data_IF_524953637905
#
_entry.id   IF_524953637905
#
_cell.length_a   1.000
_cell.length_b   1.000
_cell.length_c   1.000
_cell.angle_alpha   90.00
_cell.angle_beta   90.00
_cell.angle_gamma   90.00
#
_symmetry.space_group_name_H-M   'P 1'
#
loop_
_entity.id
_entity.type
_entity.pdbx_description
1 polymer ?
#
# COMPACT_ATOMS: atom_id res chain seq x y z
N UNK A 1 -42.48 -13.16 -52.44
CA UNK A 1 -41.76 -11.99 -52.54
C UNK A 1 -41.45 -10.86 -51.80
N UNK A 2 -40.33 -11.04 -51.20
CA UNK A 2 -40.01 -10.05 -49.72
C UNK A 2 -38.94 -9.25 -50.83
N UNK A 3 -39.51 -8.07 -50.49
CA UNK A 3 -38.06 -6.90 -51.00
C UNK A 3 -37.06 -6.57 -50.78
N UNK A 4 -36.36 -6.41 -51.42
CA UNK A 4 -34.94 -6.44 -50.96
C UNK A 4 -34.37 -5.47 -50.36
N UNK A 5 -34.92 -4.62 -49.71
CA UNK A 5 -34.74 -2.67 -49.94
C UNK A 5 -34.45 -2.80 -48.00
N UNK A 6 -35.13 -2.95 -47.26
CA UNK A 6 -34.81 -3.22 -46.01
C UNK A 6 -33.98 -3.57 -44.95
N UNK A 7 -33.02 -4.45 -45.63
CA UNK A 7 -31.92 -4.70 -45.14
C UNK A 7 -30.47 -4.09 -45.20
N UNK A 8 -30.58 -2.98 -46.17
CA UNK A 8 -29.85 -2.21 -46.54
C UNK A 8 -29.64 -0.48 -46.05
N UNK A 9 -31.09 -0.33 -45.46
CA UNK A 9 -31.51 0.51 -44.40
C UNK A 9 -30.88 0.33 -42.87
N UNK A 10 -31.13 -0.83 -43.01
CA UNK A 10 -30.96 -1.28 -41.35
C UNK A 10 -29.33 -0.98 -40.87
N UNK A 11 -28.93 -1.69 -41.92
CA UNK A 11 -27.56 -1.50 -41.47
C UNK A 11 -26.58 0.02 -41.85
N UNK A 12 -26.98 0.55 -42.21
CA UNK A 12 -26.76 2.20 -42.86
C UNK A 12 -26.72 2.94 -41.00
N UNK A 13 -28.48 2.67 -40.26
CA UNK A 13 -28.33 2.94 -39.15
C UNK A 13 -27.61 2.10 -38.27
N UNK A 14 -27.21 1.18 -38.22
CA UNK A 14 -26.57 0.69 -36.85
C UNK A 14 -25.46 1.24 -37.06
N UNK A 15 -24.44 1.66 -38.12
CA UNK A 15 -23.25 1.85 -39.03
C UNK A 15 -23.49 3.55 -38.11
N UNK A 16 -24.20 4.25 -38.45
CA UNK A 16 -23.80 5.96 -38.10
C UNK A 16 -24.34 5.72 -36.78
N UNK A 17 -25.01 4.71 -36.05
CA UNK A 17 -25.41 5.28 -34.84
C UNK A 17 -23.41 4.80 -33.74
N UNK A 18 -22.98 3.89 -34.20
CA UNK A 18 -21.86 3.13 -34.11
C UNK A 18 -20.85 4.35 -34.17
N UNK A 19 -20.54 5.09 -35.20
CA UNK A 19 -19.73 6.34 -35.19
C UNK A 19 -19.82 7.27 -34.58
N UNK A 20 -21.51 7.70 -34.36
CA UNK A 20 -21.97 8.78 -33.58
C UNK A 20 -21.27 8.45 -32.05
N UNK A 21 -21.43 7.08 -31.19
CA UNK A 21 -21.25 6.63 -30.24
C UNK A 21 -19.90 6.62 -29.79
N UNK A 22 -18.68 6.14 -31.11
CA UNK A 22 -17.37 6.20 -31.19
C UNK A 22 -17.12 7.98 -30.90
N UNK A 23 -17.38 8.92 -31.95
CA UNK A 23 -17.26 10.40 -31.36
C UNK A 23 -17.52 10.85 -30.30
N UNK A 24 -18.87 10.24 -29.60
CA UNK A 24 -19.07 11.50 -28.28
C UNK A 24 -18.26 10.42 -26.96
N UNK A 25 -17.44 9.04 -27.54
CA UNK A 25 -16.60 8.67 -26.58
C UNK A 25 -15.34 9.07 -26.24
N UNK A 26 -15.01 9.35 -27.82
CA UNK A 26 -13.32 10.31 -28.00
C UNK A 26 -13.42 12.17 -27.42
N UNK A 27 -15.09 12.38 -27.70
CA UNK A 27 -15.40 13.71 -26.66
C UNK A 27 -15.05 13.82 -25.54
N UNK A 28 -15.85 12.86 -25.06
CA UNK A 28 -15.57 12.97 -23.49
C UNK A 28 -14.21 11.94 -23.06
N UNK A 29 -13.62 11.68 -23.92
CA UNK A 29 -11.73 11.67 -23.47
C UNK A 29 -11.37 12.89 -23.69
N UNK A 30 -11.93 14.16 -24.18
CA UNK A 30 -11.26 15.06 -24.67
C UNK A 30 -11.52 16.65 -23.68
N UNK A 31 -12.04 16.09 -22.16
CA UNK A 31 -12.21 17.03 -21.51
C UNK A 31 -10.72 17.33 -21.27
N UNK A 32 -10.63 18.62 -21.98
CA UNK A 32 -8.96 19.31 -21.29
C UNK A 32 -9.18 19.34 -19.66
N UNK A 33 -8.30 18.47 -19.33
CA UNK A 33 -7.85 17.84 -18.11
C UNK A 33 -6.90 19.66 -17.51
N UNK A 34 -7.91 20.40 -17.09
CA UNK A 34 -7.58 21.77 -16.69
C UNK A 34 -6.08 20.88 -15.24
N UNK A 35 -5.00 21.76 -15.95
CA UNK A 35 -3.83 21.23 -15.24
C UNK A 35 -4.32 21.33 -13.43
N UNK A 36 -4.90 20.05 -12.98
CA UNK A 36 -4.95 19.96 -11.75
C UNK A 36 -3.47 19.57 -11.15
N UNK A 37 -2.78 20.86 -10.24
CA UNK A 37 -1.73 20.89 -9.37
C UNK A 37 -1.79 19.58 -8.48
N UNK A 38 -0.62 19.09 -8.86
CA UNK A 38 -0.11 17.90 -8.39
C UNK A 38 -0.76 17.91 -6.91
N UNK A 39 -1.07 16.52 -5.94
CA UNK A 39 -1.62 16.32 -5.19
C UNK A 39 -0.31 16.10 -4.35
N UNK A 40 0.58 15.22 -5.16
CA UNK A 40 1.70 14.69 -4.49
C UNK A 40 3.12 15.43 -5.69
N UNK A 41 4.20 16.25 -4.68
CA UNK A 41 4.85 16.43 -5.37
C UNK A 41 5.94 16.77 -4.78
N UNK A 42 7.51 16.60 -5.67
CA UNK A 42 8.22 16.44 -5.12
C UNK A 42 8.94 17.54 -4.24
N UNK A 43 9.72 17.44 -2.96
CA UNK A 43 9.43 18.34 -2.24
C UNK A 43 8.28 18.30 -0.38
N UNK A 44 7.16 17.48 -0.99
CA UNK A 44 5.93 17.48 -0.27
C UNK A 44 6.79 16.67 0.88
N UNK A 45 6.23 17.00 2.34
CA UNK A 45 6.19 16.44 3.66
C UNK A 45 5.26 15.87 3.68
N UNK A 46 5.33 14.41 4.47
CA UNK A 46 4.43 13.77 4.87
C UNK A 46 4.36 13.35 6.32
N UNK A 47 3.11 13.05 7.02
CA UNK A 47 3.31 12.76 8.34
C UNK A 47 2.08 11.77 8.42
N UNK A 48 1.87 10.83 9.43
CA UNK A 48 0.51 10.03 9.18
C UNK A 48 0.76 8.98 10.48
N UNK A 49 -0.58 8.51 10.73
CA UNK A 49 -0.60 7.57 11.84
C UNK A 49 -1.50 6.43 11.36
N UNK A 50 -1.03 5.14 11.66
CA UNK A 50 -2.15 4.16 11.69
C UNK A 50 -1.77 3.12 12.58
N UNK A 51 -3.22 2.18 12.69
CA UNK A 51 -3.11 1.09 12.87
C UNK A 51 -3.48 -0.30 12.23
N UNK A 52 -2.90 -1.26 12.73
CA UNK A 52 -2.76 -2.53 11.94
C UNK A 52 -3.51 -3.73 12.63
N UNK A 53 -3.54 -4.51 12.07
CA UNK A 53 -3.85 -5.96 12.68
C UNK A 53 -3.22 -6.60 11.66
N UNK A 54 -2.65 -8.00 12.20
CA UNK A 54 -1.97 -8.57 11.60
C UNK A 54 -1.69 -10.48 12.32
N UNK A 55 -1.55 -10.85 11.07
CA UNK A 55 -1.70 -12.51 11.40
C UNK A 55 -0.65 -13.36 10.94
N UNK A 56 0.32 -14.12 11.32
CA UNK A 56 1.16 -15.24 11.14
C UNK A 56 0.95 -15.91 9.23
N UNK A 57 1.43 -15.89 8.65
CA UNK A 57 1.21 -16.83 7.45
C UNK A 57 2.19 -17.44 7.03
N UNK A 58 2.31 -18.55 5.90
CA UNK A 58 3.25 -19.15 5.10
C UNK A 58 3.14 -18.78 4.20
N UNK A 59 3.85 -17.74 3.16
CA UNK A 59 4.14 -17.49 1.76
C UNK A 59 5.18 -18.41 1.48
N UNK A 60 5.01 -18.70 0.32
CA UNK A 60 6.03 -19.42 -0.57
C UNK A 60 7.69 -19.28 -0.12
N UNK A 61 7.83 -18.14 1.04
CA UNK A 61 8.98 -18.22 1.39
C UNK A 61 8.97 -18.30 3.06
N UNK A 62 9.56 -18.09 3.75
CA UNK A 62 9.92 -18.97 5.42
C UNK A 62 8.75 -19.93 6.19
N UNK A 63 9.38 -20.10 7.38
CA UNK A 63 9.12 -21.44 7.67
C UNK A 63 8.47 -20.84 9.41
N UNK A 64 7.09 -19.68 9.09
CA UNK A 64 6.76 -19.47 10.17
C UNK A 64 5.41 -20.77 11.07
N UNK A 65 5.48 -21.65 11.89
CA UNK A 65 4.77 -22.21 12.11
C UNK A 65 3.66 -22.24 13.66
N UNK A 66 4.34 -20.78 13.92
CA UNK A 66 3.75 -20.56 15.23
C UNK A 66 2.59 -19.55 15.01
N UNK A 67 1.32 -19.74 15.17
CA UNK A 67 0.32 -18.86 15.36
C UNK A 67 0.24 -17.82 16.12
N UNK A 68 0.72 -16.35 14.92
CA UNK A 68 0.82 -15.12 15.95
C UNK A 68 -0.31 -14.42 15.61
N UNK A 69 -0.41 -13.51 16.16
CA UNK A 69 -1.73 -12.46 15.85
C UNK A 69 -1.34 -11.14 16.94
N UNK A 70 -1.32 -9.75 16.13
CA UNK A 70 -1.23 -8.84 16.79
C UNK A 70 -1.88 -7.33 16.07
N UNK A 71 -2.46 -6.28 17.27
CA UNK A 71 -2.59 -5.18 16.58
C UNK A 71 -0.94 -4.52 16.64
N UNK A 72 -1.43 -3.19 15.99
CA UNK A 72 0.33 -2.60 15.84
C UNK A 72 -0.07 -0.93 15.36
N UNK A 73 0.33 0.05 15.67
CA UNK A 73 0.41 1.13 16.07
C UNK A 73 1.63 2.13 15.35
N UNK A 74 1.41 2.64 14.35
CA UNK A 74 2.83 3.28 13.59
C UNK A 74 2.72 4.47 13.11
N UNK A 75 3.25 5.49 13.66
CA UNK A 75 3.72 6.92 13.44
C UNK A 75 4.39 6.78 12.01
N UNK A 76 4.51 7.90 11.44
CA UNK A 76 5.49 7.66 9.84
C UNK A 76 5.38 9.35 9.46
N UNK A 77 6.31 9.29 8.66
CA UNK A 77 6.68 11.04 8.70
C UNK A 77 7.82 10.26 7.38
N UNK A 78 6.93 11.27 6.45
CA UNK A 78 8.06 10.81 4.82
C UNK A 78 8.34 12.11 4.05
N UNK A 79 9.05 12.26 3.39
CA UNK A 79 8.95 13.22 2.12
C UNK A 79 8.97 12.66 0.72
N UNK A 80 8.49 13.29 -0.16
CA UNK A 80 8.50 12.83 -1.35
C UNK A 80 9.76 13.14 -2.22
N UNK A 81 10.62 12.43 -2.66
CA UNK A 81 11.68 12.89 -3.36
C UNK A 81 12.04 13.27 -5.62
N UNK A 82 10.42 12.43 -5.70
CA UNK A 82 9.85 13.17 -7.00
C UNK A 82 8.17 12.96 -6.59
N UNK A 83 8.06 13.24 -7.73
CA UNK A 83 6.36 13.43 -7.26
C UNK A 83 5.52 11.99 -7.09
N UNK A 84 6.38 10.91 -7.88
CA UNK A 84 5.95 9.65 -7.73
C UNK A 84 6.29 8.83 -6.46
N UNK A 85 7.89 9.03 -6.06
CA UNK A 85 8.30 8.56 -5.02
C UNK A 85 8.29 9.22 -3.50
N UNK A 86 7.67 8.62 -2.84
CA UNK A 86 8.11 9.35 -1.31
C UNK A 86 9.11 8.49 -0.27
N UNK A 87 10.41 9.17 0.11
CA UNK A 87 11.00 8.13 1.32
C UNK A 87 10.01 8.17 2.66
N UNK A 88 10.24 7.70 3.43
CA UNK A 88 9.77 7.71 4.62
C UNK A 88 10.42 6.33 5.77
N UNK A 89 10.07 7.53 6.95
CA UNK A 89 10.20 6.54 7.94
C UNK A 89 8.79 5.88 8.99
N UNK A 90 9.30 4.75 9.44
CA UNK A 90 7.82 4.67 10.41
C UNK A 90 8.72 3.76 11.74
N UNK A 91 7.97 4.56 13.04
CA UNK A 91 7.81 3.76 14.24
C UNK A 91 6.99 2.88 14.19
N UNK A 92 6.76 1.21 15.10
CA UNK A 92 6.22 0.33 15.30
C UNK A 92 5.80 0.21 16.59
N UNK A 93 4.99 0.33 17.33
CA UNK A 93 4.34 -0.55 18.58
C UNK A 93 3.62 -1.93 18.20
N UNK A 94 4.24 -2.76 18.53
CA UNK A 94 2.77 -4.29 18.57
C UNK A 94 2.64 -4.59 19.65
N UNK A 95 1.38 -5.04 19.73
CA UNK A 95 0.19 -5.77 20.92
C UNK A 95 0.85 -7.20 20.22
N UNK A 96 0.89 -8.29 20.35
CA UNK A 96 1.05 -9.60 20.55
C UNK A 96 -0.26 -10.03 21.35
N UNK A 97 -1.10 -10.70 21.15
CA UNK A 97 -1.77 -11.71 22.04
C UNK A 97 -1.69 -12.52 21.72
N UNK A 98 -1.64 -13.73 20.40
CA UNK A 98 -0.98 -14.86 20.23
C UNK A 98 0.28 -15.06 20.03
N UNK A 99 1.06 -15.71 20.24
CA UNK A 99 0.54 -17.48 21.10
C UNK A 99 0.83 -16.86 22.97
N UNK A 100 1.31 -15.36 23.17
CA UNK A 100 1.16 -14.66 24.42
C UNK A 100 1.47 -13.94 24.15
N UNK A 101 0.95 -13.16 25.25
CA UNK A 101 0.97 -11.06 25.50
C UNK A 101 2.41 -10.81 25.44
N UNK A 102 2.78 -10.01 24.59
CA UNK A 102 4.22 -9.27 24.49
C UNK A 102 3.97 -7.98 23.36
N UNK A 103 4.41 -7.26 24.22
CA UNK A 103 4.86 -5.73 23.62
C UNK A 103 6.32 -5.72 22.80
N UNK A 104 6.42 -5.25 21.45
CA UNK A 104 7.16 -5.23 20.65
C UNK A 104 7.59 -3.82 19.83
N UNK A 105 8.69 -3.39 19.57
CA UNK A 105 8.55 -2.35 19.09
C UNK A 105 9.83 -2.29 18.27
N UNK A 106 9.24 -1.27 16.92
CA UNK A 106 10.32 -1.27 15.19
C UNK A 106 10.41 0.53 15.16
N UNK A 107 11.43 0.19 14.61
CA UNK A 107 11.82 1.53 13.37
C UNK A 107 12.43 1.11 12.09
N UNK A 108 11.54 0.98 10.84
CA UNK A 108 11.85 1.25 9.48
C UNK A 108 11.94 2.61 8.77
N UNK A 109 13.44 2.67 8.15
CA UNK A 109 13.54 4.02 7.73
C UNK A 109 13.98 3.69 5.64
N UNK A 110 14.48 2.39 6.08
CA UNK A 110 15.34 2.02 4.58
C UNK A 110 14.29 1.46 3.48
N UNK A 111 13.82 2.53 2.54
CA UNK A 111 12.86 2.29 1.51
C UNK A 111 12.24 3.21 1.55
N UNK A 112 10.94 2.80 0.76
CA UNK A 112 9.64 3.86 0.64
C UNK A 112 8.69 3.52 -0.16
N UNK A 113 7.79 4.50 -0.76
CA UNK A 113 6.01 4.25 -1.20
C UNK A 113 6.44 5.02 -3.30
N UNK A 114 6.13 3.92 -3.55
CA UNK A 114 6.03 4.44 -4.93
C UNK A 114 4.22 4.36 -5.74
N UNK A 115 3.63 6.02 -5.91
CA UNK A 115 2.54 6.41 -5.93
C UNK A 115 2.52 6.29 -7.45
N UNK A 116 1.36 5.30 -8.26
CA UNK A 116 1.19 5.90 -9.43
C UNK A 116 0.43 6.61 -10.31
N UNK A 117 0.03 7.36 -9.71
CA UNK A 117 -0.39 8.52 -9.73
C UNK A 117 -0.39 9.85 -8.85
N UNK A 118 0.11 11.10 -9.04
CA UNK A 118 0.50 12.34 -7.95
C UNK A 118 -0.75 12.99 -8.32
N UNK A 119 -1.94 13.82 -8.88
CA UNK A 119 -3.16 14.38 -9.40
C UNK A 119 -4.21 13.83 -9.31
N UNK A 120 -4.32 12.33 -9.06
CA UNK A 120 -5.64 11.99 -8.47
C UNK A 120 -6.04 12.21 -7.14
N UNK A 121 -7.20 12.24 -6.65
CA UNK A 121 -8.03 12.34 -5.06
C UNK A 121 -7.37 10.76 -4.70
N UNK A 122 -8.04 9.60 -5.20
CA UNK A 122 -7.04 7.98 -5.17
C UNK A 122 -5.94 8.17 -5.76
N UNK A 123 -4.97 7.15 -5.21
CA UNK A 123 -3.71 6.77 -5.81
C UNK A 123 -3.33 5.21 -4.80
N UNK A 124 -3.15 4.56 -5.49
CA UNK A 124 -2.55 3.20 -5.25
C UNK A 124 -1.21 3.37 -5.63
N UNK A 125 -0.43 2.99 -4.47
CA UNK A 125 1.06 2.64 -4.12
C UNK A 125 1.43 1.05 -3.98
N UNK A 126 2.48 1.38 -3.94
CA UNK A 126 3.43 0.04 -3.29
C UNK A 126 4.11 0.42 -2.69
N UNK A 127 4.79 -0.43 -1.57
CA UNK A 127 5.45 -0.05 -0.58
C UNK A 127 6.91 -1.04 -0.67
N UNK A 128 8.08 -0.53 -0.31
CA UNK A 128 8.91 -1.59 0.31
C UNK A 128 9.79 -0.92 1.27
N UNK A 129 10.35 -1.21 2.49
CA UNK A 129 10.68 -0.42 3.45
C UNK A 129 10.98 -1.22 4.95
N UNK A 130 12.48 -1.55 5.18
CA UNK A 130 13.71 -2.23 5.68
C UNK A 130 13.58 -1.44 7.14
N UNK A 131 13.80 -2.24 8.31
CA UNK A 131 14.49 -1.49 9.74
C UNK A 131 15.03 -2.60 10.56
N UNK A 132 14.95 -2.11 12.39
CA UNK A 132 15.38 -2.59 13.27
C UNK A 132 14.06 -3.14 14.12
N UNK A 133 14.22 -4.25 14.86
CA UNK A 133 12.72 -4.45 15.51
C UNK A 133 13.73 -5.07 16.48
N UNK A 134 12.94 -4.68 18.15
CA UNK A 134 13.28 -5.11 19.50
C UNK A 134 11.75 -5.96 19.65
N UNK A 135 12.12 -7.50 19.57
CA UNK A 135 10.60 -8.21 19.83
C UNK A 135 11.50 -9.03 20.64
N UNK A 136 10.78 -9.25 21.88
CA UNK A 136 10.98 -10.05 23.12
C UNK A 136 9.68 -11.83 22.96
N UNK A 137 9.28 -11.91 21.74
CA UNK A 137 8.27 -12.65 21.54
C UNK A 137 8.98 -14.12 21.53
N UNK A 138 9.19 -14.86 22.62
CA UNK A 138 9.90 -16.41 22.98
C UNK A 138 8.70 -16.89 21.89
N UNK A 139 9.52 -17.42 21.04
CA UNK A 139 8.99 -18.47 20.14
C UNK A 139 10.55 -19.28 19.18
N UNK A 140 10.10 -20.34 18.45
CA UNK A 140 11.22 -21.15 17.71
C UNK A 140 11.32 -20.52 16.71
N UNK A 141 11.44 -19.40 16.19
CA UNK A 141 11.21 -19.17 15.01
C UNK A 141 12.37 -18.12 15.22
N UNK A 142 12.80 -17.09 16.71
CA UNK A 142 13.43 -16.00 16.93
C UNK A 142 14.41 -16.43 18.01
N UNK A 143 15.82 -16.53 17.43
CA UNK A 143 16.86 -16.72 18.31
C UNK A 143 16.74 -15.43 19.71
N UNK A 144 16.75 -14.69 18.89
CA UNK A 144 17.06 -13.24 19.79
C UNK A 144 15.62 -12.61 19.56
N UNK A 145 15.79 -11.45 20.71
CA UNK A 145 15.25 -9.93 20.97
C UNK A 145 15.49 -9.31 19.94
N UNK A 146 16.82 -9.12 19.19
CA UNK A 146 17.02 -7.96 18.44
C UNK A 146 16.97 -8.65 16.92
N UNK A 147 16.07 -7.93 16.08
CA UNK A 147 15.95 -8.64 14.62
C UNK A 147 15.80 -7.12 13.57
N UNK A 148 16.08 -7.80 12.77
CA UNK A 148 15.77 -6.90 10.88
C UNK A 148 14.00 -7.03 10.92
N UNK A 149 13.44 -5.86 10.27
CA UNK A 149 12.31 -6.27 9.98
C UNK A 149 12.42 -5.79 8.00
N UNK A 150 11.41 -6.20 7.36
CA UNK A 150 11.45 -6.25 5.70
C UNK A 150 9.37 -6.13 5.60
N UNK A 151 9.15 -5.19 4.88
CA UNK A 151 7.98 -4.66 4.61
C UNK A 151 7.52 -4.47 3.87
N UNK A 152 7.06 -5.43 2.96
CA UNK A 152 6.70 -4.97 1.41
C UNK A 152 4.97 -5.06 1.15
N UNK A 153 4.55 -4.66 0.35
CA UNK A 153 3.12 -4.49 0.04
C UNK A 153 2.23 -3.64 -0.91
N UNK A 154 1.16 -3.15 -0.72
CA UNK A 154 -0.12 -2.33 -2.02
C UNK A 154 -0.50 -1.66 -0.95
N UNK A 155 -1.47 -0.63 -1.21
CA UNK A 155 -2.41 0.36 -0.61
C UNK A 155 -2.86 1.25 -1.41
N UNK A 156 -3.83 2.22 -1.00
CA UNK A 156 -4.56 2.78 -1.43
C UNK A 156 -4.69 4.08 -0.55
N UNK A 157 -4.04 5.30 -1.10
CA UNK A 157 -4.04 6.50 -0.40
C UNK A 157 -5.21 7.79 -0.65
N UNK A 158 -6.25 8.20 0.12
CA UNK A 158 -7.16 9.03 -0.58
C UNK A 158 -6.05 10.80 -0.28
N UNK A 159 -6.17 11.72 -0.90
CA UNK A 159 -5.27 12.94 -0.65
C UNK A 159 -5.91 13.98 -1.23
N UNK A 160 -6.94 14.34 0.02
CA UNK A 160 -7.55 15.80 -0.06
C UNK A 160 -6.51 16.72 -0.57
N UNK A 161 -7.17 17.74 -1.00
CA UNK A 161 -6.56 19.37 -1.48
C UNK A 161 -6.31 19.60 -0.07
N UNK A 162 -6.75 19.64 0.89
CA UNK A 162 -6.29 20.20 2.61
C UNK A 162 -7.04 19.04 3.51
N UNK A 163 -6.22 19.31 4.77
CA UNK A 163 -6.60 18.55 5.94
C UNK A 163 -5.76 16.85 5.52
N UNK A 164 -6.16 16.11 6.38
CA UNK A 164 -5.42 14.78 6.40
C UNK A 164 -6.15 14.09 5.35
N UNK A 165 -5.86 13.18 4.65
CA UNK A 165 -6.19 12.18 4.02
C UNK A 165 -6.41 10.64 5.00
N UNK A 166 -6.77 9.58 3.85
CA UNK A 166 -6.63 8.19 4.70
C UNK A 166 -5.98 7.51 3.45
N UNK A 167 -5.57 6.43 4.28
CA UNK A 167 -4.50 5.02 3.67
C UNK A 167 -5.35 3.47 4.02
N UNK A 168 -4.47 3.17 3.86
CA UNK A 168 -5.35 1.20 3.34
C UNK A 168 -4.27 0.59 3.07
N UNK A 169 -3.36 -0.15 3.68
CA UNK A 169 -2.30 -0.75 2.99
C UNK A 169 -2.80 -2.77 3.43
N UNK A 170 -2.26 -3.42 2.48
CA UNK A 170 -1.90 -4.57 2.59
C UNK A 170 -0.62 -5.05 2.47
N UNK A 171 0.17 -5.43 3.72
CA UNK A 171 1.85 -5.88 3.95
C UNK A 171 1.91 -7.33 4.22
N UNK A 172 3.00 -7.72 3.55
CA UNK A 172 3.53 -8.59 4.28
C UNK A 172 4.99 -8.44 5.24
N UNK A 173 4.70 -8.71 6.54
CA UNK A 173 5.95 -8.20 7.28
C UNK A 173 6.88 -9.36 7.72
N UNK A 174 7.85 -9.22 7.37
CA UNK A 174 9.19 -9.99 7.72
C UNK A 174 9.79 -9.80 9.12
N UNK A 175 10.31 -10.51 10.07
CA UNK A 175 10.79 -10.42 10.54
C UNK A 175 11.98 -11.45 11.18
N UNK A 176 13.04 -11.06 11.09
CA UNK A 176 14.25 -12.32 11.18
C UNK A 176 15.52 -12.14 11.89
N UNK A 177 16.55 -12.75 12.50
CA UNK A 177 17.76 -12.15 12.68
C UNK A 177 18.82 -12.19 11.78
N UNK A 178 18.30 -11.69 10.48
CA UNK A 178 19.17 -12.50 9.39
C UNK A 178 20.68 -13.42 9.55
N UNK A 179 20.25 -14.79 10.10
CA UNK A 179 21.27 -15.53 10.41
C UNK A 179 22.58 -14.95 11.44
N UNK A 180 22.76 -13.78 11.75
CA UNK A 180 23.12 -13.38 13.39
C UNK A 180 22.88 -14.17 14.57
N UNK A 181 22.64 -15.46 14.30
CA UNK A 181 22.03 -16.28 15.42
C UNK A 181 21.83 -17.57 15.52
N UNK A 182 21.30 -18.50 16.26
CA UNK A 182 21.92 -20.11 15.87
C UNK A 182 20.37 -20.08 15.35
N UNK A 183 18.87 -20.01 15.20
CA UNK A 183 17.68 -20.31 14.46
C UNK A 183 17.10 -18.87 13.82
N UNK A 184 16.69 -19.19 12.84
CA UNK A 184 16.67 -18.26 11.85
C UNK A 184 15.83 -18.67 11.14
N UNK A 185 14.54 -19.00 11.25
CA UNK A 185 13.35 -19.07 10.35
C UNK A 185 12.41 -18.28 9.86
N UNK A 186 12.74 -16.94 11.26
CA UNK A 186 12.15 -16.04 10.85
C UNK A 186 10.51 -16.25 10.73
N UNK A 187 9.29 -14.76 10.81
CA UNK A 187 8.11 -14.69 10.85
C UNK A 187 8.01 -13.96 9.67
N UNK A 188 6.82 -14.59 9.02
CA UNK A 188 5.73 -14.03 8.38
C UNK A 188 4.42 -13.54 8.66
N UNK A 189 4.11 -12.66 8.44
CA UNK A 189 2.54 -12.13 9.10
C UNK A 189 1.89 -11.25 7.61
N UNK A 190 0.64 -11.52 7.96
CA UNK A 190 0.13 -10.91 6.43
C UNK A 190 -0.85 -9.60 7.44
N UNK A 191 -0.82 -8.42 7.15
CA UNK A 191 -1.50 -6.97 7.89
C UNK A 191 -1.81 -6.77 7.29
N UNK A 192 -3.06 -5.95 7.84
CA UNK A 192 -3.95 -5.07 6.87
C UNK A 192 -4.03 -4.04 7.92
N UNK A 193 -3.33 -2.38 7.75
CA UNK A 193 -3.65 -1.43 8.18
C UNK A 193 -4.27 -0.14 7.45
N UNK A 194 -4.95 0.22 8.10
CA UNK A 194 -6.08 1.87 7.92
C UNK A 194 -4.96 3.06 8.78
N UNK A 195 -5.51 3.93 8.03
CA UNK A 195 -4.70 5.30 9.37
C UNK A 195 -5.29 6.40 8.49
N UNK A 196 -4.28 7.59 8.68
CA UNK A 196 -4.47 9.10 8.35
C UNK A 196 -3.44 9.66 7.87
N UNK A 197 -3.30 10.41 6.59
CA UNK A 197 -1.95 11.01 6.82
C UNK A 197 -2.06 12.52 6.19
N UNK A 198 -1.30 13.29 6.62
CA UNK A 198 -1.10 15.02 6.28
C UNK A 198 -0.24 14.91 4.90
N UNK A 199 -0.76 15.86 3.43
CA UNK A 199 0.58 16.08 3.18
C UNK A 199 1.02 17.51 2.95
N UNK A 200 2.10 17.88 3.73
CA UNK A 200 2.63 19.20 3.54
C UNK A 200 2.90 19.44 2.65
N UNK A 201 2.37 20.76 2.25
CA UNK A 201 2.59 21.14 1.01
C UNK A 201 3.97 22.78 0.89
#
# INVERSE_FOLDING_TARGET
MILPNEKLTSRRHARRIGIISVLLLILFLRTPVLAQQPRLAAGNWTRGLSGAWGHSWTPGYGKTKTDIEFVAFHPQLGRFVTDHLELYGEGSLFLYYEPTFTVSAGIAAVGGRYHFWNNRKWTPYVIGIAGLMWNPLDIPELDRVFNFQVIHGAGVRFVPLRGPGLMIEFRNHHISNAGTAGKNLGINAATLMAGVQWVLR
#
